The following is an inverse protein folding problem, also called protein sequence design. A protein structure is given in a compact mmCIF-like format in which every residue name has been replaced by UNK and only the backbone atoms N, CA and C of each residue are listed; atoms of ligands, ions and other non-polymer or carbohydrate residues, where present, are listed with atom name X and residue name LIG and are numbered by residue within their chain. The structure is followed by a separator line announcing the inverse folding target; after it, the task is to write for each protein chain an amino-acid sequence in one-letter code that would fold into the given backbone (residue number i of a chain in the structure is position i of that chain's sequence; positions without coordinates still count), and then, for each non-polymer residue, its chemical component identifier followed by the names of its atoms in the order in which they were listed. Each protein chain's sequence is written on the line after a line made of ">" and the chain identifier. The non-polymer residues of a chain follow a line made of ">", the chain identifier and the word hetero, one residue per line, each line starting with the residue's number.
data_IF_052681283507
#
_entry.id   IF_052681283507
#
_cell.length_a   1.000
_cell.length_b   1.000
_cell.length_c   1.000
_cell.angle_alpha   90.00
_cell.angle_beta   90.00
_cell.angle_gamma   90.00
#
_symmetry.space_group_name_H-M   'P 1'
#
loop_
_entity.id
_entity.type
_entity.pdbx_description
1 polymer ?
#
# COMPACT_ATOMS: atom_id res chain seq x y z
N UNK A 1 23.85 -6.51 -14.39
CA UNK A 1 22.58 -7.87 -14.07
C UNK A 1 23.50 -9.28 -14.45
N UNK A 2 24.15 -8.96 -15.46
CA UNK A 2 24.19 -10.17 -16.58
C UNK A 2 24.16 -11.36 -16.03
N UNK A 3 24.94 -11.60 -14.99
CA UNK A 3 25.45 -12.95 -13.95
C UNK A 3 24.76 -13.79 -13.51
N UNK A 4 23.73 -12.48 -13.11
CA UNK A 4 22.26 -13.15 -12.22
C UNK A 4 21.34 -14.29 -13.55
N UNK A 5 21.29 -13.26 -14.37
CA UNK A 5 20.54 -13.28 -15.84
C UNK A 5 20.97 -14.94 -16.33
N UNK A 6 22.32 -15.51 -16.12
CA UNK A 6 23.04 -16.39 -16.77
C UNK A 6 23.42 -17.48 -16.36
N UNK A 7 23.25 -17.63 -14.74
CA UNK A 7 23.85 -18.43 -13.59
C UNK A 7 22.91 -19.83 -13.86
N UNK A 8 22.97 -20.79 -13.61
CA UNK A 8 22.13 -22.20 -13.25
C UNK A 8 22.76 -22.10 -11.62
N UNK A 9 23.82 -21.46 -11.12
CA UNK A 9 24.36 -22.16 -10.03
C UNK A 9 23.47 -21.01 -8.25
N UNK A 10 22.89 -21.33 -7.64
CA UNK A 10 21.72 -20.90 -6.63
C UNK A 10 22.68 -20.44 -5.89
N UNK A 11 24.11 -20.98 -5.33
CA UNK A 11 25.35 -19.87 -4.62
C UNK A 11 25.75 -18.70 -5.28
N UNK A 12 25.80 -18.62 -6.79
CA UNK A 12 26.11 -17.77 -7.77
C UNK A 12 25.06 -16.95 -7.58
N UNK A 13 23.99 -17.28 -7.56
CA UNK A 13 22.16 -16.66 -7.55
C UNK A 13 22.59 -15.35 -6.52
N UNK A 14 22.37 -16.24 -5.45
CA UNK A 14 22.35 -15.96 -4.05
C UNK A 14 23.48 -14.23 -3.72
N UNK A 15 24.91 -14.85 -3.91
CA UNK A 15 26.08 -13.51 -3.77
C UNK A 15 25.44 -12.76 -4.67
N UNK A 16 24.99 -12.64 -6.37
CA UNK A 16 24.97 -11.73 -6.77
C UNK A 16 23.66 -11.05 -6.17
N UNK A 17 22.36 -11.39 -5.64
CA UNK A 17 21.63 -10.64 -4.72
C UNK A 17 22.05 -9.93 -3.71
N UNK A 18 22.64 -10.80 -3.00
CA UNK A 18 23.60 -10.36 -1.91
C UNK A 18 24.49 -8.74 -2.42
N UNK A 19 25.36 -8.77 -3.50
CA UNK A 19 25.80 -7.78 -3.41
C UNK A 19 24.81 -6.43 -4.25
N UNK A 20 23.85 -6.65 -4.88
CA UNK A 20 22.69 -6.19 -5.20
C UNK A 20 22.14 -5.59 -3.59
N UNK A 21 21.87 -6.19 -2.87
CA UNK A 21 21.42 -5.71 -1.20
C UNK A 21 22.11 -4.81 -0.62
N UNK A 22 23.71 -4.72 -0.67
CA UNK A 22 24.63 -4.43 -0.13
C UNK A 22 24.98 -3.19 -0.92
N UNK A 23 24.34 -2.79 -2.17
CA UNK A 23 24.63 -1.49 -3.01
C UNK A 23 23.78 -0.73 -2.67
N UNK A 24 22.15 -1.33 -2.33
CA UNK A 24 21.34 -0.49 -1.81
C UNK A 24 21.08 0.16 -0.78
N UNK A 25 22.26 -0.88 0.90
CA UNK A 25 21.76 -0.66 1.99
C UNK A 25 23.36 0.71 2.24
N UNK A 26 24.41 0.27 1.41
CA UNK A 26 25.76 1.18 1.83
C UNK A 26 26.40 1.90 0.68
N UNK A 27 25.17 1.73 -0.93
CA UNK A 27 26.17 1.88 -1.80
C UNK A 27 26.00 3.92 -1.41
N UNK A 28 26.53 4.21 -2.48
CA UNK A 28 26.15 6.45 -2.46
C UNK A 28 25.20 6.21 -3.46
N UNK A 29 24.35 7.72 -3.08
CA UNK A 29 23.00 7.25 -3.43
C UNK A 29 22.90 7.54 -5.18
N UNK A 30 24.19 8.14 -6.01
CA UNK A 30 23.96 8.05 -7.35
C UNK A 30 23.91 6.03 -7.54
N UNK A 31 24.57 4.96 -7.08
CA UNK A 31 24.52 3.90 -7.61
C UNK A 31 22.80 3.37 -6.41
N UNK A 32 22.37 3.87 -5.18
CA UNK A 32 20.90 3.23 -5.32
C UNK A 32 19.94 4.12 -6.60
N UNK A 33 20.42 5.39 -6.55
CA UNK A 33 19.30 5.98 -7.80
C UNK A 33 19.41 5.07 -9.24
N UNK A 34 21.31 4.28 -9.75
CA UNK A 34 20.69 3.80 -10.69
C UNK A 34 20.07 2.75 -10.51
N UNK A 35 19.97 1.64 -9.51
CA UNK A 35 18.87 0.45 -9.13
C UNK A 35 17.31 0.72 -8.68
N UNK A 36 16.86 1.94 -8.77
CA UNK A 36 15.76 2.85 -8.53
C UNK A 36 14.82 2.95 -9.88
N UNK A 37 16.06 2.57 -11.23
CA UNK A 37 15.13 3.19 -12.47
C UNK A 37 14.35 1.86 -12.86
N UNK A 38 13.90 0.94 -11.74
CA UNK A 38 14.33 -0.43 -12.52
C UNK A 38 12.74 -1.49 -11.60
N UNK A 39 12.13 -1.57 -12.53
CA UNK A 39 11.19 -1.34 -13.73
C UNK A 39 10.16 -0.38 -14.17
N UNK A 40 10.11 0.88 -13.73
CA UNK A 40 9.36 1.80 -13.78
C UNK A 40 9.03 2.23 -15.36
N UNK A 41 9.74 2.10 -15.48
CA UNK A 41 10.16 2.91 -17.34
C UNK A 41 9.64 1.87 -18.34
N UNK A 42 9.41 0.93 -18.17
CA UNK A 42 10.12 -0.17 -19.51
C UNK A 42 10.97 -0.66 -19.22
N UNK A 43 11.68 -2.18 -19.63
CA UNK A 43 12.50 -3.02 -19.99
C UNK A 43 12.49 -4.55 -19.36
N UNK A 44 13.20 -4.71 -19.33
CA UNK A 44 13.33 -6.47 -18.33
C UNK A 44 13.25 -6.61 -16.79
N UNK A 45 12.91 -7.06 -16.86
CA UNK A 45 12.94 -7.24 -15.00
C UNK A 45 13.94 -8.50 -14.55
N UNK A 46 15.42 -8.31 -14.42
CA UNK A 46 16.74 -8.56 -13.91
C UNK A 46 16.44 -9.15 -12.28
N UNK A 47 15.40 -8.91 -11.66
CA UNK A 47 15.34 -9.35 -10.32
C UNK A 47 13.94 -10.41 -10.39
N UNK A 48 13.29 -10.92 -11.09
CA UNK A 48 12.20 -11.66 -11.85
C UNK A 48 12.90 -13.04 -11.98
N UNK A 49 13.03 -13.79 -11.09
CA UNK A 49 13.62 -15.05 -10.93
C UNK A 49 12.66 -16.14 -10.10
N UNK A 50 11.19 -15.82 -10.69
CA UNK A 50 10.43 -16.59 -10.22
C UNK A 50 10.39 -18.26 -10.65
N UNK A 51 10.71 -18.76 -11.87
CA UNK A 51 11.15 -19.83 -12.39
C UNK A 51 12.67 -20.33 -12.11
N UNK A 52 13.32 -19.68 -11.17
CA UNK A 52 15.21 -20.25 -11.02
C UNK A 52 15.03 -21.50 -10.31
N UNK A 53 15.82 -22.02 -10.74
CA UNK A 53 16.16 -23.68 -10.16
C UNK A 53 17.04 -24.66 -10.74
N UNK A 54 18.08 -24.79 -9.83
CA UNK A 54 19.27 -25.29 -9.77
C UNK A 54 19.08 -26.95 -8.95
N UNK A 55 18.80 -28.07 -9.87
CA UNK A 55 19.13 -29.65 -9.34
C UNK A 55 20.12 -29.87 -9.13
N UNK A 56 21.55 -29.28 -8.95
CA UNK A 56 22.58 -30.04 -9.21
C UNK A 56 22.87 -30.88 -7.82
N UNK A 57 22.14 -30.27 -6.60
CA UNK A 57 22.26 -31.35 -5.33
C UNK A 57 21.17 -30.39 -4.23
N UNK A 58 20.70 -31.28 -3.49
CA UNK A 58 19.64 -31.37 -2.75
C UNK A 58 19.84 -29.59 -1.78
N UNK A 59 20.74 -29.62 -1.57
CA UNK A 59 21.12 -28.11 -0.98
C UNK A 59 20.95 -27.03 -2.25
N UNK A 60 21.47 -26.97 -3.23
CA UNK A 60 21.01 -26.06 -4.24
C UNK A 60 19.52 -26.16 -4.48
N UNK A 61 18.88 -27.15 -4.60
CA UNK A 61 17.50 -27.07 -4.58
C UNK A 61 16.96 -26.40 -3.61
N UNK A 62 16.98 -26.58 -1.99
CA UNK A 62 16.85 -25.91 -1.47
C UNK A 62 17.16 -24.51 -1.72
N UNK A 63 18.76 -24.04 -1.62
CA UNK A 63 19.15 -22.59 -2.08
C UNK A 63 17.66 -21.64 -2.93
N UNK A 64 17.72 -22.59 -3.99
CA UNK A 64 16.62 -22.10 -5.39
C UNK A 64 15.43 -21.34 -4.77
N UNK A 65 14.84 -21.90 -3.46
CA UNK A 65 13.54 -21.77 -2.95
C UNK A 65 14.21 -20.13 -2.06
N UNK A 66 15.11 -19.89 -1.79
CA UNK A 66 15.74 -18.48 -1.16
C UNK A 66 16.16 -17.57 -2.21
N UNK A 67 16.81 -18.44 -3.48
CA UNK A 67 17.25 -17.31 -4.88
C UNK A 67 15.46 -16.47 -5.01
N UNK A 68 14.58 -17.31 -5.29
CA UNK A 68 13.42 -16.90 -5.47
C UNK A 68 12.55 -15.93 -4.65
N UNK A 69 12.76 -16.37 -3.50
CA UNK A 69 12.12 -15.33 -2.33
C UNK A 69 12.99 -13.91 -2.15
N UNK A 70 13.83 -14.35 -2.25
CA UNK A 70 15.23 -12.93 -1.78
C UNK A 70 15.09 -12.03 -2.71
N UNK A 71 14.93 -12.54 -4.23
CA UNK A 71 14.78 -11.43 -5.23
C UNK A 71 13.40 -11.29 -5.38
N UNK A 72 12.42 -11.33 -4.91
CA UNK A 72 11.06 -10.60 -4.96
C UNK A 72 11.05 -9.60 -3.67
N UNK A 73 11.68 -10.04 -2.59
CA UNK A 73 12.01 -9.42 -1.35
C UNK A 73 13.01 -8.43 -1.58
N UNK A 74 14.15 -8.08 -2.54
CA UNK A 74 14.79 -6.96 -3.10
C UNK A 74 13.68 -6.37 -4.10
N UNK A 75 13.13 -6.65 -5.00
CA UNK A 75 11.90 -5.82 -5.41
C UNK A 75 11.33 -5.11 -4.94
N UNK A 76 10.62 -5.50 -4.04
CA UNK A 76 9.68 -5.22 -3.52
C UNK A 76 10.61 -3.57 -1.77
N UNK A 77 11.66 -4.15 -2.10
CA UNK A 77 12.41 -3.33 -0.99
C UNK A 77 12.66 -2.09 -2.05
N UNK A 78 13.09 -2.45 -3.34
CA UNK A 78 12.98 -1.03 -4.36
C UNK A 78 12.22 -0.60 -4.39
N UNK A 79 10.83 -1.01 -4.85
CA UNK A 79 9.38 -0.47 -5.01
C UNK A 79 8.88 0.57 -3.85
N UNK A 80 9.21 -0.31 -2.43
CA UNK A 80 8.62 0.55 -1.11
C UNK A 80 9.90 1.92 -1.08
N UNK A 81 11.18 1.72 -1.11
CA UNK A 81 11.86 2.65 -1.26
C UNK A 81 11.75 4.18 -2.11
N UNK A 82 11.16 3.19 -3.66
CA UNK A 82 10.75 4.07 -4.79
C UNK A 82 9.90 5.41 -4.36
N UNK A 83 8.63 4.69 -3.52
CA UNK A 83 7.79 4.99 -2.87
C UNK A 83 7.80 5.96 -2.36
N UNK A 84 8.38 5.49 -0.60
CA UNK A 84 9.22 6.50 0.23
C UNK A 84 9.82 7.93 -0.29
N UNK A 85 10.71 7.13 -1.57
CA UNK A 85 11.35 8.14 -1.65
C UNK A 85 12.92 8.50 -1.34
N UNK A 86 12.81 7.37 -0.71
CA UNK A 86 14.44 6.86 0.04
C UNK A 86 14.64 5.66 0.29
N UNK A 87 16.04 5.11 0.79
CA UNK A 87 16.24 3.56 0.93
C UNK A 87 15.68 3.36 2.22
N UNK A 88 14.79 2.45 1.85
CA UNK A 88 14.67 1.57 3.56
C UNK A 88 15.82 0.65 3.77
N UNK A 89 16.06 1.02 4.73
CA UNK A 89 17.35 -0.01 5.63
C UNK A 89 18.68 0.82 5.65
N UNK A 90 19.15 1.89 4.76
CA UNK A 90 19.81 2.83 4.46
C UNK A 90 21.05 3.19 4.81
N UNK A 91 22.00 2.99 5.27
CA UNK A 91 22.83 3.63 6.37
C UNK A 91 23.08 5.68 6.52
N UNK A 92 22.51 6.29 5.20
CA UNK A 92 22.48 7.18 4.69
C UNK A 92 21.35 8.03 5.82
N UNK A 93 20.20 7.15 6.00
CA UNK A 93 19.11 7.57 6.44
C UNK A 93 19.10 8.36 7.79
N UNK A 94 20.15 7.53 8.61
CA UNK A 94 20.09 7.54 10.17
C UNK A 94 20.34 8.69 10.49
N UNK A 95 21.00 9.69 9.73
CA UNK A 95 21.29 11.11 10.66
C UNK A 95 20.37 11.89 10.54
N UNK A 96 19.08 12.61 10.09
CA UNK A 96 17.93 13.21 10.90
C UNK A 96 16.09 12.75 10.97
N UNK A 97 16.25 11.77 12.06
CA UNK A 97 14.73 11.31 12.42
C UNK A 97 13.88 12.92 12.41
N UNK A 98 14.32 14.05 13.01
CA UNK A 98 12.99 14.91 13.24
C UNK A 98 13.07 15.47 11.67
N UNK A 99 13.29 15.23 10.93
CA UNK A 99 13.41 15.73 9.13
C UNK A 99 12.05 14.35 8.83
N UNK A 100 12.12 13.42 9.12
CA UNK A 100 11.34 12.51 8.70
C UNK A 100 10.29 12.80 9.46
N UNK A 101 10.26 12.71 10.61
CA UNK A 101 8.84 13.35 11.49
C UNK A 101 8.36 14.60 10.41
N UNK A 102 8.43 15.56 10.09
CA UNK A 102 8.40 16.41 9.59
C UNK A 102 8.19 16.05 8.04
N UNK A 103 8.59 15.67 7.66
CA UNK A 103 8.76 15.17 6.20
C UNK A 103 6.43 14.19 6.01
N UNK A 104 6.99 13.55 7.15
CA UNK A 104 5.51 12.56 7.38
C UNK A 104 4.45 13.00 8.14
N UNK A 105 4.55 14.50 8.59
CA UNK A 105 3.50 15.41 8.86
C UNK A 105 3.15 16.21 7.44
N UNK A 106 4.00 16.25 6.49
CA UNK A 106 4.02 16.94 5.28
C UNK A 106 2.76 16.64 4.20
N UNK A 107 2.65 14.92 4.32
CA UNK A 107 1.76 14.07 3.83
C UNK A 107 0.68 14.13 3.53
N UNK A 108 0.01 14.01 2.84
CA UNK A 108 -1.96 13.96 3.00
C UNK A 108 -2.10 12.50 3.23
N UNK A 109 -3.09 12.45 3.98
CA UNK A 109 -3.89 11.65 4.59
C UNK A 109 -3.76 9.99 3.82
N UNK A 110 -4.70 10.09 2.26
CA UNK A 110 -4.31 9.12 1.23
C UNK A 110 -2.49 8.50 0.74
N UNK A 111 -1.50 9.52 1.00
CA UNK A 111 -0.59 9.00 0.91
C UNK A 111 0.29 8.88 1.95
N UNK A 112 0.15 8.67 3.11
CA UNK A 112 0.07 8.49 4.23
C UNK A 112 -0.23 6.87 4.63
N UNK A 113 -1.26 6.69 4.05
CA UNK A 113 -1.89 5.32 4.43
C UNK A 113 -1.18 4.25 3.22
N UNK A 114 -0.86 5.16 1.96
CA UNK A 114 -0.02 4.45 1.03
C UNK A 114 1.35 3.84 0.95
N UNK A 115 2.34 4.96 1.84
CA UNK A 115 3.29 4.88 2.34
C UNK A 115 3.16 3.28 3.33
N UNK A 116 2.19 3.69 4.51
CA UNK A 116 2.23 2.64 5.36
C UNK A 116 1.74 1.24 4.95
N UNK A 117 0.93 1.07 4.42
CA UNK A 117 0.39 0.10 3.08
C UNK A 117 1.60 -0.63 2.43
N UNK A 118 2.63 0.13 1.86
CA UNK A 118 3.74 -0.37 1.42
C UNK A 118 5.06 -0.86 2.28
N UNK A 119 5.08 -0.54 3.18
CA UNK A 119 6.08 -0.86 4.16
C UNK A 119 5.60 -2.33 5.30
N UNK A 120 3.97 -2.07 5.31
CA UNK A 120 3.39 -3.58 6.05
C UNK A 120 3.67 -4.18 4.97
N UNK A 121 3.51 -4.17 3.72
CA UNK A 121 3.45 -5.13 2.21
C UNK A 121 5.02 -5.66 2.11
N UNK A 122 6.15 -4.92 2.66
CA UNK A 122 7.74 -5.41 2.69
C UNK A 122 7.44 -5.93 4.04
N UNK A 123 7.06 -5.94 5.24
CA UNK A 123 7.37 -6.97 6.50
C UNK A 123 6.49 -8.23 6.01
N UNK A 124 5.32 -8.03 5.59
CA UNK A 124 5.00 -9.86 5.01
C UNK A 124 5.43 -10.44 4.02
N UNK A 125 6.69 -9.70 2.99
CA UNK A 125 7.67 -10.27 2.45
C UNK A 125 8.53 -10.61 3.22
N UNK A 126 8.87 -10.39 4.07
CA UNK A 126 9.65 -11.09 5.11
C UNK A 126 9.26 -12.10 5.62
N UNK A 127 7.69 -12.62 6.06
CA UNK A 127 7.52 -13.61 6.42
C UNK A 127 6.96 -14.52 5.45
N UNK A 128 7.37 -14.16 4.42
CA UNK A 128 7.28 -15.56 2.85
C UNK A 128 8.19 -16.30 3.05
N UNK A 129 9.41 -16.15 3.70
CA UNK A 129 10.66 -16.64 3.69
C UNK A 129 10.40 -18.45 3.56
N UNK A 130 11.15 -18.79 2.43
CA UNK A 130 11.50 -20.10 3.09
C UNK A 130 11.62 -20.80 4.13
N UNK A 131 11.45 -21.93 4.62
CA UNK A 131 12.02 -22.57 6.16
C UNK A 131 13.61 -23.18 6.08
N UNK A 132 14.14 -22.98 7.13
CA UNK A 132 15.93 -23.30 7.10
C UNK A 132 15.98 -24.60 7.36
N UNK A 133 14.99 -25.59 7.00
CA UNK A 133 15.67 -27.36 8.15
C UNK A 133 16.67 -27.85 7.39
N UNK A 134 17.40 -27.61 6.38
CA UNK A 134 18.29 -28.22 5.71
C UNK A 134 19.47 -27.24 5.75
N UNK A 135 19.35 -25.82 5.84
CA UNK A 135 19.96 -24.69 5.76
C UNK A 135 20.56 -23.91 6.88
N UNK A 136 20.17 -24.30 7.81
CA UNK A 136 20.52 -23.20 9.32
C UNK A 136 22.45 -23.20 9.47
N UNK A 137 23.20 -23.58 8.83
CA UNK A 137 24.53 -23.63 8.55
C UNK A 137 25.33 -22.78 7.78
N UNK A 138 24.19 -22.37 6.53
CA UNK A 138 24.58 -22.13 5.53
C UNK A 138 24.75 -20.38 5.77
N UNK A 139 26.19 -20.05 5.70
CA UNK A 139 26.74 -18.72 5.12
C UNK A 139 25.77 -17.69 4.60
N UNK A 140 25.29 -18.31 3.40
CA UNK A 140 24.88 -17.27 2.52
C UNK A 140 23.33 -16.74 2.79
N UNK A 141 22.64 -17.96 3.45
CA UNK A 141 21.33 -17.54 4.49
C UNK A 141 21.42 -17.34 5.41
N UNK A 142 22.64 -16.94 6.34
CA UNK A 142 22.82 -16.08 7.72
C UNK A 142 22.83 -14.45 6.91
N UNK A 143 23.50 -14.45 5.96
CA UNK A 143 24.05 -13.18 5.61
C UNK A 143 22.64 -12.54 4.92
N UNK A 144 21.69 -13.67 4.10
CA UNK A 144 20.83 -12.38 3.79
C UNK A 144 19.60 -12.49 4.94
N UNK A 145 19.41 -13.05 6.02
CA UNK A 145 18.94 -13.30 6.87
C UNK A 145 19.11 -11.70 7.93
N UNK A 146 20.71 -11.46 8.44
CA UNK A 146 21.11 -10.53 8.95
C UNK A 146 20.74 -9.17 8.06
N UNK A 147 21.17 -9.20 6.82
CA UNK A 147 20.52 -7.76 6.32
C UNK A 147 19.12 -7.76 6.15
N UNK A 148 18.24 -8.38 5.72
CA UNK A 148 16.57 -8.54 5.67
C UNK A 148 16.32 -7.93 7.30
N UNK A 149 16.76 -8.89 8.56
CA UNK A 149 16.45 -8.23 9.96
C UNK A 149 16.51 -6.73 10.00
N UNK A 150 18.04 -6.13 9.84
CA UNK A 150 18.21 -5.04 9.57
C UNK A 150 17.12 -4.39 8.70
N UNK A 151 16.76 -4.51 7.82
CA UNK A 151 15.65 -3.70 6.95
C UNK A 151 14.31 -3.80 7.22
N UNK A 152 13.98 -4.91 8.15
CA UNK A 152 12.44 -5.03 8.99
C UNK A 152 12.92 -3.99 9.92
N UNK A 153 13.95 -3.93 10.86
CA UNK A 153 14.16 -2.93 11.88
C UNK A 153 13.90 -1.77 11.24
N UNK A 154 14.15 -1.24 10.61
CA UNK A 154 14.32 0.02 9.81
C UNK A 154 12.65 0.17 9.22
N UNK A 155 11.97 -0.67 8.30
CA UNK A 155 10.50 -0.53 8.23
C UNK A 155 9.52 -0.45 9.65
N UNK A 156 9.67 -1.07 10.72
CA UNK A 156 9.09 -1.25 11.74
C UNK A 156 8.93 0.08 12.36
N UNK A 157 10.47 0.71 12.14
CA UNK A 157 10.52 2.08 12.73
C UNK A 157 9.60 3.44 11.92
N UNK A 158 10.05 3.14 10.81
CA UNK A 158 9.08 3.78 9.62
C UNK A 158 7.68 3.85 9.18
N UNK A 159 7.17 2.16 10.18
CA UNK A 159 5.34 2.52 10.55
C UNK A 159 5.68 2.78 11.27
N UNK A 160 6.17 2.77 12.64
CA UNK A 160 5.87 3.71 14.25
C UNK A 160 5.69 5.22 13.60
N UNK A 161 6.59 5.77 13.50
CA UNK A 161 6.59 6.95 12.88
C UNK A 161 5.42 8.07 12.30
N UNK A 162 5.00 6.76 10.83
CA UNK A 162 3.22 7.17 10.54
C UNK A 162 2.08 6.46 11.75
N UNK A 163 2.44 5.60 11.93
CA UNK A 163 1.46 5.10 13.12
C UNK A 163 1.20 6.79 14.36
N UNK A 164 2.60 7.00 14.70
CA UNK A 164 2.10 8.55 15.22
C UNK A 164 1.59 9.55 15.03
N UNK A 165 1.74 9.50 13.85
CA UNK A 165 1.14 10.52 12.75
C UNK A 165 -0.55 10.75 12.82
N UNK A 166 -0.67 9.32 12.35
CA UNK A 166 -2.06 8.85 12.20
C UNK A 166 -3.03 9.03 13.83
N UNK A 167 -2.03 8.85 14.75
CA UNK A 167 -2.72 9.35 15.85
C UNK A 167 -3.16 10.68 16.03
N UNK A 168 -1.95 11.61 16.04
CA UNK A 168 -2.12 12.77 16.38
C UNK A 168 -3.53 13.35 15.16
N UNK A 169 -3.32 12.79 13.97
CA UNK A 169 -4.71 13.14 13.10
C UNK A 169 -5.64 12.66 13.36
N UNK A 170 -6.18 11.40 13.99
CA UNK A 170 -7.02 10.53 13.77
C UNK A 170 -8.24 11.14 13.82
N UNK A 171 -8.55 11.36 14.26
CA UNK A 171 -10.28 12.88 14.17
C UNK A 171 -10.42 12.97 12.78
N UNK A 172 -9.45 13.16 11.96
CA UNK A 172 -9.34 13.87 10.49
C UNK A 172 -9.21 12.95 9.60
N UNK A 173 -9.42 11.36 9.15
CA UNK A 173 -9.13 10.79 8.66
C UNK A 173 -10.45 10.57 7.98
N UNK A 174 -10.56 10.19 6.36
CA UNK A 174 -11.28 9.57 6.20
C UNK A 174 -12.02 8.50 6.47
N UNK A 175 -13.46 8.06 6.12
CA UNK A 175 -13.81 6.47 6.78
C UNK A 175 -13.14 5.30 5.39
N UNK A 176 -12.82 6.33 4.44
CA UNK A 176 -12.20 4.73 3.42
C UNK A 176 -10.36 4.93 4.35
N UNK A 177 -9.91 6.11 4.18
CA UNK A 177 -8.44 6.17 4.96
C UNK A 177 -8.59 5.38 6.62
N UNK A 178 -9.26 5.52 7.06
CA UNK A 178 -9.31 4.23 8.51
C UNK A 178 -9.91 3.08 8.16
N UNK A 179 -10.69 2.93 6.94
CA UNK A 179 -10.68 1.35 6.89
C UNK A 179 -9.42 0.78 6.27
N UNK A 180 -8.42 0.99 5.32
CA UNK A 180 -7.58 0.71 5.05
C UNK A 180 -6.15 0.58 5.60
N UNK A 181 -5.91 2.01 6.79
CA UNK A 181 -5.23 1.64 7.91
C UNK A 181 -5.51 0.86 8.93
N UNK A 182 -6.84 0.40 9.17
CA UNK A 182 -7.10 -0.65 10.04
C UNK A 182 -6.84 -1.76 9.29
N UNK A 183 -7.07 -2.03 7.85
CA UNK A 183 -6.09 -2.82 7.31
C UNK A 183 -4.67 -3.42 7.24
N UNK A 184 -4.29 -2.51 6.94
CA UNK A 184 -2.06 -2.09 6.85
C UNK A 184 -2.46 -3.01 8.72
N UNK A 185 -2.64 -2.33 9.93
CA UNK A 185 -2.54 -2.68 11.04
C UNK A 185 -2.78 -4.48 11.45
N UNK A 186 -3.67 -5.27 11.15
CA UNK A 186 -3.95 -6.41 11.09
C UNK A 186 -3.01 -7.07 10.16
N UNK A 187 -2.93 -6.82 9.35
CA UNK A 187 -2.11 -7.34 8.46
C UNK A 187 -0.38 -7.65 8.99
N UNK A 188 -0.07 -6.43 9.96
CA UNK A 188 1.36 -6.16 10.63
C UNK A 188 1.11 -7.29 11.86
N UNK A 189 0.16 -7.15 12.21
CA UNK A 189 0.14 -7.81 13.30
C UNK A 189 -0.39 -9.51 13.07
N UNK A 190 -0.75 -9.70 12.27
CA UNK A 190 -0.51 -11.18 11.73
C UNK A 190 0.56 -11.70 11.33
N UNK A 191 1.55 -10.98 10.83
CA UNK A 191 2.70 -11.33 10.82
C UNK A 191 3.84 -11.27 11.81
N UNK A 192 3.30 -11.18 13.30
CA UNK A 192 4.37 -10.75 14.09
C UNK A 192 5.21 -12.09 14.58
N UNK A 193 4.93 -13.16 14.62
CA UNK A 193 5.80 -14.14 15.16
C UNK A 193 6.52 -14.56 14.37
N UNK A 194 6.30 -14.68 12.70
CA UNK A 194 7.79 -14.69 11.93
C UNK A 194 8.24 -13.71 11.64
N UNK A 195 8.18 -12.38 12.10
CA UNK A 195 9.31 -11.48 12.36
C UNK A 195 9.43 -11.63 13.43
N UNK A 196 9.24 -11.71 14.52
CA UNK A 196 10.04 -12.44 15.83
C UNK A 196 11.50 -13.52 15.47
N UNK A 197 10.79 -14.32 14.52
CA UNK A 197 11.81 -15.37 14.07
C UNK A 197 13.06 -15.47 13.34
N UNK A 198 13.34 -13.84 12.90
CA UNK A 198 14.61 -13.18 12.49
C UNK A 198 15.33 -12.67 13.42
N UNK A 199 16.79 -13.56 13.45
CA UNK A 199 17.67 -12.66 13.87
C UNK A 199 18.04 -11.51 14.29
N UNK A 200 18.81 -10.87 15.34
CA UNK A 200 18.79 -9.76 15.06
C UNK A 200 18.82 -8.38 15.31
N UNK A 201 17.09 -8.39 15.76
CA UNK A 201 16.29 -7.93 15.45
C UNK A 201 16.08 -7.41 17.25
N UNK A 202 16.20 -6.30 17.97
CA UNK A 202 16.35 -5.53 19.61
C UNK A 202 14.64 -5.86 20.45
N UNK A 203 14.64 -6.92 20.64
CA UNK A 203 13.57 -7.23 21.83
C UNK A 203 12.41 -5.85 22.32
N UNK A 204 13.10 -4.78 22.73
CA UNK A 204 12.62 -3.64 23.20
C UNK A 204 12.17 -3.46 22.09
N UNK A 205 12.71 -2.69 20.93
CA UNK A 205 11.71 -2.42 19.84
C UNK A 205 10.53 -2.58 19.37
N UNK A 206 11.02 -4.08 19.32
CA UNK A 206 9.58 -4.95 18.75
C UNK A 206 8.70 -4.95 19.58
N UNK A 207 8.67 -5.02 21.18
CA UNK A 207 7.52 -4.91 22.25
C UNK A 207 7.09 -3.95 22.30
N UNK A 208 7.58 -2.51 21.95
CA UNK A 208 7.36 -1.15 21.68
C UNK A 208 6.62 -1.02 20.03
N UNK A 209 6.99 -1.60 19.26
CA UNK A 209 6.05 -1.34 18.11
C UNK A 209 5.04 -1.85 18.13
N UNK A 210 5.13 -3.17 18.34
CA UNK A 210 3.24 -4.33 18.41
C UNK A 210 2.56 -3.46 19.66
N UNK A 211 3.06 -2.85 20.48
CA UNK A 211 2.54 -2.43 21.48
C UNK A 211 1.81 -0.41 20.60
N UNK A 212 2.38 -0.49 20.08
CA UNK A 212 1.89 1.08 19.04
C UNK A 212 0.70 0.26 18.42
N UNK A 213 0.91 -0.58 17.19
CA UNK A 213 0.32 -0.90 16.26
C UNK A 213 -1.51 -1.58 17.08
N UNK A 214 -1.17 -1.81 18.52
CA UNK A 214 -2.50 -2.86 18.82
C UNK A 214 -3.34 -1.64 19.54
N UNK A 215 -2.69 -0.88 20.09
CA UNK A 215 -3.38 0.58 20.59
C UNK A 215 -3.59 1.49 19.39
N UNK A 216 -3.35 1.81 18.38
CA UNK A 216 -4.35 2.30 17.29
C UNK A 216 -4.71 1.65 16.33
N UNK A 217 -4.97 0.08 16.48
CA UNK A 217 -5.93 -0.68 16.17
C UNK A 217 -7.07 -0.37 16.46
N UNK A 218 -7.14 -0.41 18.15
CA UNK A 218 -8.13 -0.46 19.34
C UNK A 218 -8.49 1.52 18.87
N UNK A 219 -7.92 2.23 18.24
CA UNK A 219 -8.43 3.50 18.60
C UNK A 219 -9.11 3.65 17.31
N UNK A 220 -8.52 3.35 15.88
CA UNK A 220 -9.04 3.28 15.10
C UNK A 220 -10.20 2.41 14.73
N UNK A 221 -10.30 1.23 15.52
CA UNK A 221 -11.50 0.66 15.45
C UNK A 221 -12.62 1.47 15.97
N UNK A 222 -12.41 1.46 17.34
CA UNK A 222 -14.00 2.58 18.05
C UNK A 222 -14.06 3.53 17.21
N UNK A 223 -13.46 4.63 16.75
CA UNK A 223 -14.06 5.80 15.33
C UNK A 223 -14.63 5.12 14.53
N UNK A 224 -14.05 4.09 13.82
CA UNK A 224 -15.38 3.58 12.71
C UNK A 224 -16.83 3.02 13.32
N UNK A 225 -16.43 2.48 14.25
CA UNK A 225 -18.00 2.38 15.03
C UNK A 225 -18.73 3.16 15.39
N UNK A 226 -18.33 4.59 15.92
CA UNK A 226 -18.86 5.65 16.24
C UNK A 226 -19.45 6.34 14.90
N UNK A 227 -18.44 6.08 13.82
CA UNK A 227 -19.11 6.93 12.66
C UNK A 227 -20.17 6.24 12.46
N UNK A 228 -20.26 4.73 12.30
CA UNK A 228 -20.41 4.09 11.63
C UNK A 228 -22.34 4.24 12.24
N UNK A 229 -22.07 4.34 13.55
CA UNK A 229 -23.24 4.92 14.11
C UNK A 229 -24.21 5.88 13.87
N UNK A 230 -23.46 6.60 13.75
CA UNK A 230 -23.85 8.16 13.57
C UNK A 230 -24.07 8.27 12.20
N UNK A 231 -23.76 7.79 11.02
CA UNK A 231 -24.41 7.16 9.75
C UNK A 231 -25.66 6.77 9.64
N UNK A 232 -25.61 5.62 10.73
CA UNK A 232 -26.94 4.89 10.79
C UNK A 232 -28.22 5.52 11.53
N UNK A 233 -27.95 6.71 12.18
CA UNK A 233 -29.09 7.40 13.05
C UNK A 233 -29.46 8.39 11.72
N UNK A 234 -28.15 9.12 11.09
CA UNK A 234 -28.56 9.97 9.80
C UNK A 234 -29.11 9.03 8.65
N UNK A 235 -29.33 8.49 8.68
CA UNK A 235 -29.76 7.32 7.55
C UNK A 235 -31.23 6.98 7.95
N UNK A 236 -31.52 6.63 9.40
CA UNK A 236 -33.00 6.33 9.46
C UNK A 236 -33.86 7.53 9.78
N UNK A 237 -32.85 9.05 10.56
CA UNK A 237 -33.95 10.45 10.32
C UNK A 237 -33.90 10.59 8.98
N UNK A 238 -33.40 10.57 7.59
CA UNK A 238 -33.81 10.93 6.39
C UNK A 238 -34.61 9.82 5.90
N UNK A 239 -34.82 8.86 6.35
CA UNK A 239 -36.30 8.09 5.82
C UNK A 239 -37.05 8.54 6.86
N UNK A 240 -37.48 8.74 8.13
CA UNK A 240 -38.06 9.71 8.43
C UNK A 240 -38.74 10.52 7.81
N UNK A 241 -37.89 11.48 7.68
CA UNK A 241 -37.89 12.98 7.01
C UNK A 241 -38.73 12.78 5.72
N UNK A 242 -38.85 10.80 4.75
CA UNK A 242 -39.07 11.03 3.30
C UNK A 242 -40.64 10.38 3.51
N UNK A 243 -41.27 10.74 4.40
CA UNK A 243 -42.52 10.18 4.58
C UNK A 243 -42.92 11.49 3.89
N UNK A 244 -43.77 10.38 2.79
CA UNK A 244 -44.40 11.31 1.13
C UNK A 244 -45.59 12.38 1.64
N UNK A 245 -45.55 13.55 1.28
CA UNK A 245 -46.50 14.58 0.86
C UNK A 245 -47.41 14.02 -0.20
N UNK A 246 -47.64 12.97 -0.35
CA UNK A 246 -49.20 12.76 -1.06
C UNK A 246 -50.09 13.31 -0.47
N UNK A 247 -50.81 14.05 -1.16
CA UNK A 247 -51.67 14.57 -1.43
C UNK A 247 -53.13 13.31 -1.33
N UNK A 248 -54.11 13.40 -0.14
CA UNK A 248 -55.11 12.95 0.11
C UNK A 248 -56.01 12.41 -1.16
N UNK A 249 -56.19 11.29 -1.71
CA UNK A 249 -56.85 10.79 -2.34
C UNK A 249 -58.23 11.07 -2.68
N UNK A 250 -58.50 12.44 -2.67
CA UNK A 250 -59.75 13.01 -2.66
C UNK A 250 -60.55 12.16 -4.16
N UNK A 251 -61.40 10.88 -4.24
CA UNK A 251 -62.15 9.97 -5.20
C UNK A 251 -62.91 11.51 -5.70
N UNK A 252 -61.99 11.59 -7.21
CA UNK A 252 -62.95 12.68 -7.89
C UNK A 252 -64.23 11.30 -8.79
N UNK A 253 -65.29 12.10 -8.79
CA UNK A 253 -66.25 11.29 -8.98
C UNK A 253 -66.37 11.79 -10.87
N UNK A 254 -66.46 10.89 -11.75
CA UNK A 254 -66.64 11.01 -13.36
C UNK A 254 -67.81 12.31 -14.07
N UNK A 255 -68.12 12.70 -13.09
CA UNK A 255 -69.18 13.93 -13.69
C UNK A 255 -68.59 15.28 -12.95
N UNK A 256 -68.05 16.23 -13.41
CA UNK A 256 -68.34 18.00 -13.37
C UNK A 256 -67.14 18.37 -14.60
N UNK A 257 -67.92 19.67 -15.30
CA UNK A 257 -66.98 20.02 -16.69
C UNK A 257 -66.40 21.45 -16.10
N UNK A 258 -65.07 21.31 -16.47
CA UNK A 258 -64.33 22.03 -16.12
C UNK A 258 -64.45 23.23 -17.52
N UNK A 259 -65.10 23.98 -17.39
CA UNK A 259 -65.14 25.01 -18.64
C UNK A 259 -64.08 26.05 -18.91
N UNK A 260 -63.29 25.84 -19.63
CA UNK A 260 -62.06 26.74 -19.87
C UNK A 260 -62.49 27.87 -20.92
N UNK A 261 -62.24 28.86 -20.46
CA UNK A 261 -62.68 30.50 -21.67
C UNK A 261 -61.66 30.76 -21.78
N UNK A 262 -61.86 30.31 -23.36
CA UNK A 262 -60.85 31.33 -24.75
C UNK A 262 -61.21 32.39 -25.30
N UNK A 263 -60.17 33.47 -24.97
CA UNK A 263 -60.53 34.29 -26.21
C UNK A 263 -58.46 34.38 -26.61
N UNK A 264 -58.60 34.21 -27.66
CA UNK A 264 -58.76 35.32 -28.74
C UNK A 264 -57.57 36.73 -28.66
N UNK A 265 -56.78 36.72 -29.80
CA UNK A 265 -56.16 36.51 -30.77
C UNK A 265 -54.33 36.85 -30.73
N UNK A 266 -53.80 36.61 -31.84
CA UNK A 266 -53.75 36.72 -33.25
C UNK A 266 -52.40 35.19 -33.10
N UNK A 267 -51.75 34.79 -34.68
CA UNK A 267 -51.25 35.19 -35.97
C UNK A 267 -51.04 36.34 -35.83
N UNK A 268 -49.62 36.31 -36.49
CA UNK A 268 -49.09 35.08 -37.79
C UNK A 268 -47.84 34.08 -37.82
N UNK A 269 -48.23 33.43 -38.61
CA UNK A 269 -46.31 32.23 -38.49
C UNK A 269 -45.95 32.56 -39.98
N UNK A 270 -45.04 31.63 -40.12
CA UNK A 270 -43.85 31.79 -41.37
C UNK A 270 -42.43 32.00 -41.13
N UNK A 271 -41.00 31.04 -41.64
CA UNK A 271 -41.60 29.66 -42.00
C UNK A 271 -40.07 29.50 -42.59
N UNK A 272 -39.25 28.53 -42.38
CA UNK A 272 -38.30 28.17 -42.96
C UNK A 272 -38.30 28.62 -44.37
N UNK A 273 -36.46 28.92 -44.81
CA UNK A 273 -35.82 28.21 -45.73
C UNK A 273 -34.67 29.12 -46.27
N UNK A 274 -33.23 28.50 -46.56
CA UNK A 274 -32.49 28.33 -47.33
C UNK A 274 -32.33 28.96 -48.53
N UNK A 275 -30.88 29.41 -48.86
CA UNK A 275 -29.57 29.56 -49.86
C UNK A 275 -28.40 29.13 -49.27
N UNK A 276 -27.72 28.40 -49.93
CA UNK A 276 -26.87 28.05 -51.05
C UNK A 276 -25.66 28.70 -51.43
N UNK A 277 -24.44 28.29 -51.53
CA UNK A 277 -23.57 28.64 -52.37
C UNK A 277 -21.95 27.71 -51.75
N UNK A 278 -21.67 27.09 -52.19
CA UNK A 278 -20.75 26.53 -53.76
C UNK A 278 -19.39 26.93 -53.26
N UNK A 279 -18.40 26.04 -54.18
CA UNK A 279 -17.20 25.87 -54.63
C UNK A 279 -16.07 27.01 -54.62
N UNK A 280 -15.35 26.44 -53.97
CA UNK A 280 -14.08 26.13 -55.30
C UNK A 280 -12.96 25.21 -54.26
#
# INVERSE_FOLDING_TARGET
>A
MDRLQTTHDSAVALKCLLAVHHVIKYGSFILQDQLSVYPAGGGRNYLNLSNFRDDSTPVAWELSSWVRWYAQYIENLLLTSRLLGFFVGSNSCIVEKDKEEERVSALLNGNLVRETESLVSLLEGVCKRPESLGLGGNRLVIEVLGLVGEDQSSAMNEISVRVNEFDERLNCLSFGDSVELLGALKRSEDCEGRLLAVPNVKNDLVEGFWGLIREMKTKVGKEKESNNKLMATMRVEKESYSESARFGDRVLRPSDWVRFSSGRLAVDAFHLSTIQSCAR
#
